data_IF_214878713943
#
_entry.id   IF_214878713943
#
_cell.length_a   1.000
_cell.length_b   1.000
_cell.length_c   1.000
_cell.angle_alpha   90.00
_cell.angle_beta   90.00
_cell.angle_gamma   90.00
#
_symmetry.space_group_name_H-M   'P 1'
#
loop_
_entity.id
_entity.type
_entity.pdbx_description
1 polymer ?
#
# COMPACT_ATOMS: atom_id res chain seq x y z
N UNK A 1 6.00 23.15 5.61
CA UNK A 1 6.71 21.59 6.41
C UNK A 1 7.23 22.56 7.19
N UNK A 2 7.44 21.99 8.44
CA UNK A 2 8.42 22.46 9.74
C UNK A 2 9.64 21.61 9.16
N UNK A 3 10.60 21.75 9.62
CA UNK A 3 11.64 20.52 9.38
C UNK A 3 12.00 20.62 11.01
N UNK A 4 12.39 19.27 11.16
CA UNK A 4 12.47 18.09 11.96
C UNK A 4 14.08 18.05 12.30
N UNK A 5 14.60 18.15 13.02
CA UNK A 5 16.20 17.85 13.08
C UNK A 5 16.22 16.42 13.80
N UNK A 6 16.95 15.52 13.10
CA UNK A 6 17.04 13.84 13.79
C UNK A 6 18.79 13.87 13.80
N UNK A 7 19.09 13.83 14.66
CA UNK A 7 20.67 13.46 14.91
C UNK A 7 21.01 12.02 15.15
N UNK A 8 21.54 11.09 14.14
CA UNK A 8 21.81 10.01 13.67
C UNK A 8 23.04 9.56 13.61
N UNK A 9 23.68 8.23 14.35
CA UNK A 9 24.86 8.06 14.35
C UNK A 9 25.24 8.02 12.70
N UNK A 10 26.82 8.01 12.50
CA UNK A 10 27.44 8.03 10.80
C UNK A 10 27.28 6.47 10.42
N UNK A 11 27.12 5.82 11.43
CA UNK A 11 26.86 4.26 10.94
C UNK A 11 25.33 4.01 9.97
N UNK A 12 24.34 4.36 10.87
CA UNK A 12 22.74 4.84 10.78
C UNK A 12 22.33 5.49 9.24
N UNK A 13 23.03 6.87 9.01
CA UNK A 13 23.31 7.02 8.06
C UNK A 13 23.83 6.49 6.66
N UNK A 14 24.46 5.71 6.84
CA UNK A 14 25.48 4.92 5.79
C UNK A 14 24.47 3.48 5.46
N UNK A 15 23.88 3.44 6.37
CA UNK A 15 22.77 2.25 6.34
C UNK A 15 21.55 2.74 5.25
N UNK A 16 21.29 4.29 5.81
CA UNK A 16 19.93 4.56 5.47
C UNK A 16 20.14 5.07 3.70
N UNK A 17 21.49 5.71 3.46
CA UNK A 17 22.23 5.85 2.12
C UNK A 17 21.76 4.79 0.94
N UNK A 18 21.94 3.23 1.72
CA UNK A 18 22.10 2.11 1.53
C UNK A 18 20.56 1.78 0.71
N UNK A 19 20.01 2.23 1.79
CA UNK A 19 18.57 1.57 1.64
C UNK A 19 17.83 2.70 0.37
N UNK A 20 18.18 4.22 0.37
CA UNK A 20 17.93 5.13 -0.68
C UNK A 20 18.57 4.64 -2.01
N UNK A 21 19.37 4.16 -2.11
CA UNK A 21 20.48 3.54 -3.50
C UNK A 21 19.53 2.57 -4.09
N UNK A 22 19.30 1.58 -3.15
CA UNK A 22 18.20 0.00 -3.38
C UNK A 22 16.52 0.94 -3.93
N UNK A 23 16.26 1.53 -3.09
CA UNK A 23 14.59 2.67 -3.37
C UNK A 23 15.19 2.85 -4.67
N UNK A 24 15.93 4.20 -4.85
CA UNK A 24 16.25 4.75 -5.91
C UNK A 24 15.79 3.85 -7.22
N UNK A 25 17.22 2.52 -7.26
CA UNK A 25 17.03 2.06 -8.72
C UNK A 25 16.20 1.40 -8.63
N UNK A 26 15.37 0.85 -8.17
CA UNK A 26 13.90 0.13 -7.90
C UNK A 26 12.63 1.14 -8.58
N UNK A 27 12.78 2.31 -8.28
CA UNK A 27 11.86 3.26 -8.45
C UNK A 27 12.09 3.90 -9.96
N UNK A 28 13.34 4.01 -9.99
CA UNK A 28 13.63 4.71 -11.31
C UNK A 28 13.56 6.35 -11.19
N UNK A 29 12.89 7.24 -9.65
CA UNK A 29 13.03 8.23 -9.18
C UNK A 29 13.87 8.59 -8.35
N UNK A 30 14.56 9.99 -8.30
CA UNK A 30 14.90 10.42 -6.85
C UNK A 30 14.90 9.96 -5.67
N UNK A 31 15.16 9.57 -5.29
CA UNK A 31 14.42 9.37 -3.72
C UNK A 31 15.20 10.16 -2.63
N UNK A 32 14.69 11.18 -1.60
CA UNK A 32 15.25 11.66 -0.56
C UNK A 32 15.22 10.85 0.55
N UNK A 33 15.38 11.45 2.20
CA UNK A 33 15.43 10.78 3.45
C UNK A 33 14.00 10.82 3.66
N UNK A 34 12.91 11.53 3.31
CA UNK A 34 12.05 11.12 3.80
C UNK A 34 11.49 9.91 3.17
N UNK A 35 11.19 9.69 1.79
CA UNK A 35 10.98 8.95 0.99
C UNK A 35 11.39 7.66 2.09
N UNK A 36 12.83 7.42 2.46
CA UNK A 36 13.43 6.41 2.69
C UNK A 36 12.86 6.38 4.32
N UNK A 37 12.29 7.17 5.02
CA UNK A 37 11.87 6.76 6.60
C UNK A 37 10.69 6.21 6.36
N UNK A 38 9.26 6.94 5.45
CA UNK A 38 8.11 6.59 4.97
C UNK A 38 8.39 5.11 4.48
N UNK A 39 9.23 4.76 4.03
CA UNK A 39 9.55 3.59 3.12
C UNK A 39 9.82 2.44 4.36
N UNK A 40 9.99 2.50 5.02
CA UNK A 40 11.01 1.88 6.56
C UNK A 40 9.78 2.16 7.07
N UNK A 41 9.12 2.99 7.97
CA UNK A 41 7.84 3.40 8.67
C UNK A 41 6.77 2.16 8.50
N UNK A 42 6.48 2.48 7.03
CA UNK A 42 5.38 1.65 6.08
C UNK A 42 6.11 0.14 6.52
N UNK A 43 7.04 -0.27 6.15
CA UNK A 43 7.62 -1.56 6.32
C UNK A 43 7.84 -2.67 7.55
N UNK A 44 7.89 -1.78 8.73
CA UNK A 44 7.62 -1.57 10.16
C UNK A 44 6.28 -2.37 10.66
N UNK A 45 5.48 -1.28 9.95
CA UNK A 45 3.56 -1.46 10.28
C UNK A 45 2.91 -1.89 9.30
N UNK A 46 4.10 -2.67 8.10
CA UNK A 46 3.18 -3.68 7.30
C UNK A 46 2.84 -4.89 8.92
N UNK A 47 1.62 -5.36 8.76
CA UNK A 47 1.00 -6.10 9.45
C UNK A 47 1.28 -7.83 8.61
N UNK A 48 2.23 -8.26 9.05
CA UNK A 48 2.58 -9.19 7.70
C UNK A 48 1.32 -10.58 7.84
N UNK A 49 0.69 -10.89 9.47
CA UNK A 49 -0.27 -11.60 9.31
C UNK A 49 -1.30 -11.55 8.92
N UNK A 50 -2.10 -9.99 8.66
CA UNK A 50 -2.92 -9.67 7.54
C UNK A 50 -2.85 -9.83 6.66
N UNK A 51 -1.45 -9.66 6.11
CA UNK A 51 -1.07 -9.97 4.36
C UNK A 51 -1.37 -11.57 4.07
N UNK A 52 -0.89 -12.18 4.85
CA UNK A 52 -0.38 -13.60 4.50
C UNK A 52 -2.02 -14.34 5.07
N UNK A 53 -2.89 -13.42 5.38
CA UNK A 53 -4.21 -14.33 5.60
C UNK A 53 -5.14 -13.55 4.61
N UNK A 54 -4.69 -12.15 3.52
CA UNK A 54 -5.06 -12.09 2.38
C UNK A 54 -4.99 -12.45 0.93
N UNK A 55 -3.78 -13.38 1.22
CA UNK A 55 -3.22 -14.44 0.54
C UNK A 55 -3.68 -15.60 1.00
N UNK A 56 -4.16 -16.25 1.76
CA UNK A 56 -4.35 -17.71 2.02
C UNK A 56 -5.24 -18.09 1.01
N UNK A 57 -5.39 -19.87 0.45
CA UNK A 57 -6.15 -20.29 -0.27
C UNK A 57 -7.45 -19.92 0.11
N UNK A 58 -8.34 -19.55 -0.50
CA UNK A 58 -9.69 -19.67 -0.19
C UNK A 58 -10.37 -20.69 0.03
N UNK A 59 -9.84 -22.13 -0.23
CA UNK A 59 -10.53 -23.03 -0.68
C UNK A 59 -11.44 -23.22 -1.72
N UNK A 60 -11.70 -21.89 -2.72
CA UNK A 60 -13.15 -21.31 -3.65
C UNK A 60 -12.26 -20.99 -5.28
N UNK A 61 -12.55 -22.15 -6.03
CA UNK A 61 -12.46 -21.57 -7.56
C UNK A 61 -11.98 -20.05 -7.64
N UNK A 62 -11.20 -19.76 -8.56
CA UNK A 62 -11.14 -18.07 -8.76
C UNK A 62 -12.05 -18.03 -10.06
N UNK A 63 -13.01 -18.81 -10.48
CA UNK A 63 -13.91 -18.58 -11.49
C UNK A 63 -15.52 -18.30 -10.53
N UNK A 64 -15.18 -19.23 -9.07
CA UNK A 64 -16.63 -18.40 -8.07
C UNK A 64 -16.03 -17.42 -7.83
N UNK A 65 -15.10 -16.66 -7.47
CA UNK A 65 -14.80 -15.75 -6.70
C UNK A 65 -14.82 -14.41 -7.78
N UNK A 66 -14.45 -14.74 -9.10
CA UNK A 66 -14.93 -13.75 -10.03
C UNK A 66 -16.22 -13.42 -10.42
N UNK A 67 -17.03 -14.29 -10.51
CA UNK A 67 -18.48 -14.42 -10.43
C UNK A 67 -19.02 -13.59 -8.92
N UNK A 68 -18.64 -13.87 -8.15
CA UNK A 68 -19.24 -13.39 -7.06
C UNK A 68 -19.08 -11.56 -7.13
N UNK A 69 -17.46 -11.27 -7.10
CA UNK A 69 -16.76 -10.10 -7.68
C UNK A 69 -18.08 -9.24 -8.46
N UNK A 70 -17.88 -9.60 -9.59
CA UNK A 70 -18.79 -9.31 -10.68
C UNK A 70 -20.31 -8.95 -10.14
N UNK A 71 -20.94 -9.75 -9.78
CA UNK A 71 -22.13 -9.19 -8.81
C UNK A 71 -22.41 -8.14 -8.52
N UNK A 72 -21.19 -8.62 -6.72
CA UNK A 72 -21.26 -7.63 -6.54
C UNK A 72 -21.23 -5.58 -6.67
N UNK A 73 -20.59 -5.79 -8.13
CA UNK A 73 -20.25 -4.61 -8.64
C UNK A 73 -21.74 -4.03 -9.43
N UNK A 74 -22.29 -5.32 -9.66
CA UNK A 74 -23.36 -4.57 -10.40
C UNK A 74 -24.31 -4.48 -9.22
N UNK A 75 -24.55 -4.42 -8.16
CA UNK A 75 -25.53 -4.26 -7.09
C UNK A 75 -24.91 -3.16 -6.16
N UNK A 76 -23.61 -3.15 -6.66
CA UNK A 76 -23.51 -1.65 -6.12
C UNK A 76 -23.61 -0.46 -7.41
N UNK A 77 -23.17 -0.69 -8.47
CA UNK A 77 -23.56 0.14 -9.71
C UNK A 77 -25.26 0.24 -9.63
N UNK A 78 -25.72 -0.54 -9.53
CA UNK A 78 -27.72 -0.13 -9.28
C UNK A 78 -27.84 0.64 -8.29
N UNK A 79 -27.17 0.01 -6.94
CA UNK A 79 -27.68 1.00 -5.53
C UNK A 79 -26.95 2.70 -5.86
N UNK A 80 -25.89 2.69 -6.36
CA UNK A 80 -25.04 4.19 -6.96
C UNK A 80 -26.57 4.84 -8.25
N UNK A 81 -26.83 4.49 -9.46
CA UNK A 81 -28.03 4.77 -9.92
C UNK A 81 -29.39 5.31 -9.10
N UNK A 82 -29.98 4.33 -8.05
CA UNK A 82 -30.94 4.32 -7.47
C UNK A 82 -30.42 5.49 -6.34
N UNK A 83 -29.46 5.64 -6.01
CA UNK A 83 -29.21 7.02 -5.38
C UNK A 83 -29.11 8.15 -6.33
N UNK A 84 -28.57 8.42 -7.11
CA UNK A 84 -28.67 9.65 -8.31
C UNK A 84 -30.13 9.66 -8.25
N UNK A 85 -30.97 8.28 -9.15
CA UNK A 85 -32.52 9.11 -9.19
C UNK A 85 -33.19 9.53 -8.08
N UNK A 86 -32.68 9.48 -6.55
CA UNK A 86 -33.61 9.91 -5.14
C UNK A 86 -33.15 11.45 -4.96
N UNK A 87 -31.75 11.94 -5.81
CA UNK A 87 -31.02 13.08 -5.73
C UNK A 87 -31.49 14.05 -6.75
N UNK A 88 -31.39 13.79 -7.77
CA UNK A 88 -32.10 14.04 -9.25
C UNK A 88 -33.43 14.74 -9.52
#
# INVERSE_FOLDING_TARGET
MTATTITISEDLKRDLLRVAARLQASRGQKIDYDDVLRYLVRKATRNMALFRQACAPTGVSSRELRKQLAKGREEDRKKELSLERRHS
#
